data_IF_284581584154
#
_entry.id   IF_284581584154
#
_cell.length_a   1.000
_cell.length_b   1.000
_cell.length_c   1.000
_cell.angle_alpha   90.00
_cell.angle_beta   90.00
_cell.angle_gamma   90.00
#
_symmetry.space_group_name_H-M   'P 1'
#
loop_
_entity.id
_entity.type
_entity.pdbx_description
1 polymer ?
#
# COMPACT_ATOMS: atom_id res chain seq x y z
N UNK A 1 -43.78 35.04 -37.82
CA UNK A 1 -42.97 36.33 -36.60
C UNK A 1 -41.82 35.43 -35.95
N UNK A 2 -40.78 35.74 -36.44
CA UNK A 2 -39.34 35.28 -36.35
C UNK A 2 -39.08 35.31 -34.64
N UNK A 3 -39.22 34.57 -33.47
CA UNK A 3 -38.78 35.06 -32.27
C UNK A 3 -37.18 35.36 -32.32
N UNK A 4 -37.20 37.50 -32.27
CA UNK A 4 -35.73 38.07 -32.53
C UNK A 4 -34.72 37.42 -31.08
N UNK A 5 -33.81 36.72 -30.95
CA UNK A 5 -33.05 36.40 -30.20
C UNK A 5 -32.65 37.58 -29.48
N UNK A 6 -33.00 37.73 -27.77
CA UNK A 6 -32.85 39.25 -27.13
C UNK A 6 -31.80 39.08 -27.25
N UNK A 7 -30.46 40.15 -27.46
CA UNK A 7 -29.50 40.59 -27.63
C UNK A 7 -28.51 40.30 -26.35
N UNK A 8 -29.40 40.52 -25.28
CA UNK A 8 -29.03 40.21 -24.08
C UNK A 8 -28.85 38.63 -23.40
N UNK A 9 -29.52 38.04 -24.00
CA UNK A 9 -29.57 36.47 -23.46
C UNK A 9 -28.38 36.00 -24.93
N UNK A 10 -27.92 36.53 -25.55
CA UNK A 10 -26.85 36.00 -26.42
C UNK A 10 -25.75 36.47 -25.74
N UNK A 11 -25.79 37.45 -24.42
CA UNK A 11 -24.34 37.81 -24.30
C UNK A 11 -24.16 37.11 -22.91
N UNK A 12 -25.78 36.45 -22.05
CA UNK A 12 -25.64 36.09 -21.09
C UNK A 12 -25.32 34.83 -21.14
N UNK A 13 -25.48 34.07 -21.92
CA UNK A 13 -25.28 32.68 -22.40
C UNK A 13 -23.58 32.75 -22.95
N UNK A 14 -22.87 33.34 -24.13
CA UNK A 14 -21.38 33.70 -24.18
C UNK A 14 -20.65 33.88 -23.31
N UNK A 15 -20.91 34.60 -22.02
CA UNK A 15 -20.09 34.88 -20.93
C UNK A 15 -20.54 33.91 -19.78
N UNK A 16 -21.08 33.30 -19.34
CA UNK A 16 -21.82 32.14 -19.03
C UNK A 16 -20.95 30.91 -19.62
N UNK A 17 -21.01 30.93 -20.33
CA UNK A 17 -19.79 29.53 -21.60
C UNK A 17 -18.75 29.54 -21.23
N UNK A 18 -17.92 31.31 -21.71
CA UNK A 18 -16.82 31.58 -21.53
C UNK A 18 -16.14 31.13 -19.90
N UNK A 19 -17.08 31.78 -18.85
CA UNK A 19 -16.85 31.91 -17.85
C UNK A 19 -16.88 30.21 -16.91
N UNK A 20 -17.52 28.88 -17.68
CA UNK A 20 -17.43 27.70 -17.57
C UNK A 20 -16.49 26.88 -18.25
N UNK A 21 -15.65 27.40 -19.06
CA UNK A 21 -14.68 27.15 -19.98
C UNK A 21 -13.54 27.27 -19.20
N UNK A 22 -13.31 28.34 -18.88
CA UNK A 22 -11.56 29.19 -17.85
C UNK A 22 -11.88 28.60 -16.51
N UNK A 23 -13.28 28.32 -15.85
CA UNK A 23 -13.22 27.36 -14.29
C UNK A 23 -12.79 26.13 -14.75
N UNK A 24 -13.67 24.77 -16.05
CA UNK A 24 -13.10 24.04 -16.03
C UNK A 24 -11.63 23.77 -16.59
N UNK A 25 -11.11 24.59 -16.91
CA UNK A 25 -9.44 24.66 -17.65
C UNK A 25 -8.45 25.07 -16.43
N UNK A 26 -9.06 25.69 -15.66
CA UNK A 26 -8.19 25.40 -14.04
C UNK A 26 -8.64 24.57 -12.87
N UNK A 27 -9.75 24.42 -12.78
CA UNK A 27 -10.39 23.02 -12.14
C UNK A 27 -10.08 21.88 -12.19
N UNK A 28 -9.74 21.58 -13.09
CA UNK A 28 -9.84 20.47 -13.75
C UNK A 28 -8.15 19.70 -13.53
N UNK A 29 -6.99 20.41 -13.55
CA UNK A 29 -5.52 20.25 -13.24
C UNK A 29 -5.35 20.50 -11.98
N UNK A 30 -6.35 21.23 -11.37
CA UNK A 30 -6.01 21.21 -9.49
C UNK A 30 -6.79 20.47 -8.98
N UNK A 31 -8.03 19.08 -9.22
CA UNK A 31 -8.62 18.66 -8.54
C UNK A 31 -8.32 17.05 -9.09
N UNK A 32 -7.18 17.03 -10.88
CA UNK A 32 -6.53 15.86 -10.56
C UNK A 32 -5.63 15.70 -10.35
N UNK A 33 -4.59 16.98 -10.05
CA UNK A 33 -3.48 17.06 -9.36
C UNK A 33 -3.81 16.60 -7.34
N UNK A 34 -5.07 16.75 -7.26
CA UNK A 34 -5.33 16.24 -5.67
C UNK A 34 -5.69 15.20 -5.45
N UNK A 35 -6.59 14.59 -6.59
CA UNK A 35 -6.94 13.45 -6.51
C UNK A 35 -5.83 11.89 -7.27
N UNK A 36 -5.17 12.63 -8.12
CA UNK A 36 -3.77 11.95 -8.48
C UNK A 36 -2.95 10.67 -7.65
N UNK A 37 -2.70 11.34 -6.03
CA UNK A 37 -1.96 9.89 -5.70
C UNK A 37 -2.90 8.67 -5.25
N UNK A 38 -4.32 9.03 -5.44
CA UNK A 38 -5.27 7.82 -5.39
C UNK A 38 -5.25 6.87 -5.77
N UNK A 39 -5.04 6.85 -6.95
CA UNK A 39 -5.25 6.85 -8.69
C UNK A 39 -3.50 5.71 -9.09
N UNK A 40 -2.23 6.51 -7.83
CA UNK A 40 -1.06 5.69 -8.46
C UNK A 40 -1.01 4.77 -7.80
N UNK A 41 -0.75 3.70 -8.60
CA UNK A 41 0.01 2.31 -8.36
C UNK A 41 1.34 2.47 -7.70
N UNK A 42 1.49 2.14 -6.69
CA UNK A 42 2.91 2.45 -6.39
C UNK A 42 4.20 1.30 -7.46
N UNK A 43 5.21 1.82 -7.72
CA UNK A 43 5.96 0.55 -8.73
C UNK A 43 6.29 -0.47 -7.31
N UNK A 44 6.26 -1.77 -7.48
CA UNK A 44 6.54 -2.54 -6.43
C UNK A 44 7.72 -2.99 -6.97
N UNK A 45 8.95 -2.94 -6.08
CA UNK A 45 10.34 -3.26 -6.25
C UNK A 45 11.00 -4.44 -5.49
N UNK A 46 11.45 -5.64 -5.88
CA UNK A 46 11.96 -6.64 -4.98
C UNK A 46 13.34 -5.58 -4.53
N UNK A 47 13.19 -6.10 -3.10
CA UNK A 47 14.21 -5.14 -2.16
C UNK A 47 14.95 -6.89 -1.29
N UNK A 48 16.47 -6.48 -1.38
CA UNK A 48 16.95 -7.59 -0.74
C UNK A 48 16.98 -7.67 0.62
N UNK A 49 16.00 -8.71 1.27
CA UNK A 49 16.66 -9.23 2.71
C UNK A 49 17.53 -9.97 2.94
N UNK A 50 19.22 -10.55 2.44
CA UNK A 50 19.80 -11.04 2.84
C UNK A 50 19.71 -12.58 2.03
N UNK A 51 20.93 -13.29 3.23
CA UNK A 51 21.50 -14.84 2.25
C UNK A 51 20.42 -15.37 2.86
N UNK A 52 19.62 -16.24 2.13
CA UNK A 52 18.59 -17.15 2.37
C UNK A 52 18.92 -18.09 3.87
N UNK A 53 20.35 -18.56 3.64
CA UNK A 53 20.85 -19.95 4.79
C UNK A 53 21.06 -19.04 6.00
N UNK A 54 20.77 -17.76 6.14
CA UNK A 54 21.28 -17.19 7.15
C UNK A 54 19.32 -16.71 7.89
N UNK A 55 18.60 -16.73 7.27
CA UNK A 55 17.28 -16.12 7.23
C UNK A 55 16.05 -18.06 7.75
N UNK A 56 17.04 -18.89 7.57
CA UNK A 56 16.53 -20.02 7.88
C UNK A 56 16.09 -20.51 9.28
N UNK A 57 14.79 -20.44 9.73
CA UNK A 57 13.96 -20.62 10.96
C UNK A 57 12.90 -21.13 10.66
N UNK A 58 12.61 -22.32 11.56
CA UNK A 58 11.34 -22.51 11.86
C UNK A 58 10.36 -21.88 12.38
N UNK A 59 10.42 -20.74 12.86
CA UNK A 59 10.09 -20.23 13.44
C UNK A 59 9.85 -18.73 12.82
N UNK A 60 9.04 -17.46 13.14
CA UNK A 60 8.42 -16.83 12.42
C UNK A 60 9.68 -15.85 12.97
N UNK A 61 10.83 -15.13 12.37
CA UNK A 61 11.72 -14.54 12.31
C UNK A 61 11.17 -12.99 11.90
N UNK A 62 11.77 -11.70 12.69
CA UNK A 62 11.54 -10.59 12.40
C UNK A 62 12.60 -10.22 11.32
N UNK A 63 12.62 -9.81 10.40
CA UNK A 63 13.63 -8.74 9.87
C UNK A 63 13.40 -7.28 9.67
N UNK A 64 13.93 -6.25 9.28
CA UNK A 64 14.15 -4.84 8.83
C UNK A 64 14.96 -4.85 7.56
N UNK A 65 13.85 -4.25 6.65
CA UNK A 65 14.82 -3.96 5.26
C UNK A 65 14.15 -2.03 5.19
N UNK A 66 15.32 -1.95 4.34
CA UNK A 66 14.95 -0.39 3.80
C UNK A 66 14.64 -0.47 2.31
N UNK A 67 13.34 0.92 1.95
CA UNK A 67 13.29 0.66 0.43
C UNK A 67 12.97 2.28 0.46
N UNK A 68 13.46 2.97 -0.75
CA UNK A 68 12.97 4.16 -1.24
C UNK A 68 11.28 4.23 -1.76
N UNK A 69 11.02 4.85 -1.10
CA UNK A 69 9.53 5.30 -1.76
C UNK A 69 9.78 6.83 -2.17
N UNK A 70 9.20 6.84 -3.35
CA UNK A 70 8.76 8.08 -4.05
C UNK A 70 7.54 8.56 -4.32
N UNK A 71 7.55 9.28 -3.50
CA UNK A 71 6.25 9.61 -3.37
C UNK A 71 6.02 11.40 -4.01
N UNK A 72 5.51 11.36 -4.97
CA UNK A 72 5.03 12.99 -6.20
C UNK A 72 6.98 13.21 -6.33
N UNK A 73 7.25 14.22 -5.59
CA UNK A 73 8.83 14.84 -6.11
C UNK A 73 9.75 14.57 -4.79
N UNK A 74 9.18 13.55 -4.09
CA UNK A 74 10.06 13.35 -2.38
C UNK A 74 10.82 12.03 -2.61
N UNK A 75 11.81 11.48 -2.51
CA UNK A 75 12.49 10.10 -2.91
C UNK A 75 12.65 9.98 -1.03
N UNK A 76 12.27 8.92 -0.38
CA UNK A 76 12.55 9.02 1.15
C UNK A 76 12.91 7.14 1.16
N UNK A 77 13.70 6.86 2.03
CA UNK A 77 14.04 5.77 2.38
C UNK A 77 13.71 5.71 3.38
N UNK A 78 12.34 4.69 3.68
CA UNK A 78 11.67 4.22 4.63
C UNK A 78 12.14 2.56 5.23
N UNK A 79 12.07 2.70 6.51
CA UNK A 79 12.36 1.29 7.37
C UNK A 79 10.95 0.23 7.69
N UNK A 80 10.99 -0.72 7.23
CA UNK A 80 9.90 -1.60 7.60
C UNK A 80 10.42 -2.68 8.06
N UNK A 81 9.11 -3.68 7.89
CA UNK A 81 9.91 -4.93 9.03
C UNK A 81 8.76 -5.83 8.27
N UNK A 82 9.43 -7.31 8.56
CA UNK A 82 8.69 -8.41 7.97
C UNK A 82 8.46 -9.85 8.59
N UNK A 83 7.68 -10.50 9.09
CA UNK A 83 7.62 -11.98 9.68
C UNK A 83 8.12 -12.53 8.23
N UNK A 84 9.59 -13.62 8.50
CA UNK A 84 9.59 -14.63 7.44
C UNK A 84 9.57 -15.64 8.08
N UNK A 85 9.52 -17.11 7.67
CA UNK A 85 9.23 -18.50 8.30
C UNK A 85 9.84 -19.10 6.87
N UNK A 86 10.41 -20.09 6.92
CA UNK A 86 10.64 -21.12 5.94
C UNK A 86 10.28 -22.94 6.26
N UNK A 87 9.10 -23.26 5.27
CA UNK A 87 8.85 -24.52 5.42
C UNK A 87 9.68 -25.38 5.43
N UNK A 88 11.17 -25.31 5.47
CA UNK A 88 12.16 -26.13 4.93
C UNK A 88 11.84 -27.21 4.04
N UNK A 89 11.07 -26.81 2.66
CA UNK A 89 11.52 -27.33 1.62
C UNK A 89 11.83 -26.33 0.53
N UNK A 90 12.50 -25.17 0.92
CA UNK A 90 12.65 -24.16 0.49
C UNK A 90 11.91 -23.44 -0.08
N UNK A 91 10.65 -23.09 0.46
CA UNK A 91 9.36 -22.17 0.60
C UNK A 91 9.15 -21.45 1.35
N UNK A 92 9.73 -19.77 1.28
CA UNK A 92 9.54 -18.80 2.05
C UNK A 92 8.22 -18.06 2.42
N UNK A 93 7.33 -17.95 3.39
CA UNK A 93 6.39 -17.65 3.73
C UNK A 93 6.65 -15.93 4.25
N UNK A 94 6.38 -15.06 4.04
CA UNK A 94 6.78 -13.55 4.65
C UNK A 94 5.50 -12.77 4.39
N UNK A 95 5.55 -12.46 5.59
CA UNK A 95 4.00 -11.58 5.99
C UNK A 95 4.50 -9.82 6.51
N UNK A 96 3.74 -8.93 5.53
CA UNK A 96 4.01 -7.59 6.39
C UNK A 96 3.33 -7.46 7.81
N UNK A 97 4.33 -6.80 8.81
CA UNK A 97 3.60 -6.22 9.76
C UNK A 97 2.78 -5.58 10.13
N UNK A 98 2.19 -4.98 8.86
CA UNK A 98 1.21 -4.28 8.94
C UNK A 98 -0.45 -4.57 9.04
N UNK A 99 -0.52 -4.51 9.96
CA UNK A 99 -2.21 -4.44 10.29
C UNK A 99 -3.10 -4.38 9.32
N UNK A 100 -3.80 -5.34 9.04
CA UNK A 100 -4.92 -4.80 7.61
C UNK A 100 -6.04 -4.04 8.56
N UNK A 101 -6.14 -3.84 9.46
CA UNK A 101 -7.21 -2.74 10.40
C UNK A 101 -6.50 -1.28 9.23
N UNK A 102 -5.75 -0.59 10.86
CA UNK A 102 -5.45 0.56 10.41
C UNK A 102 -3.70 1.10 10.66
N UNK A 103 -3.22 -0.32 9.89
CA UNK A 103 -1.65 -0.26 9.86
C UNK A 103 -0.51 -0.70 11.04
N UNK A 104 -1.51 -0.64 12.22
CA UNK A 104 -0.46 -0.87 13.36
C UNK A 104 0.67 -1.97 13.28
N UNK A 105 1.47 -1.92 14.05
CA UNK A 105 2.64 -2.83 13.57
C UNK A 105 2.27 -4.54 14.56
N UNK A 106 2.40 -5.48 14.16
CA UNK A 106 1.64 -6.81 14.74
C UNK A 106 3.24 -7.36 14.85
N UNK A 107 2.90 -8.16 16.42
CA UNK A 107 3.94 -9.13 16.61
C UNK A 107 3.74 -10.60 16.83
N UNK A 108 4.81 -11.40 16.51
CA UNK A 108 4.91 -12.93 16.67
C UNK A 108 4.53 -13.28 17.82
N UNK A 109 3.69 -13.87 18.66
CA UNK A 109 3.86 -14.56 20.18
C UNK A 109 4.26 -15.97 19.65
N UNK A 110 5.05 -16.24 20.16
CA UNK A 110 5.95 -17.61 20.58
C UNK A 110 4.94 -18.98 20.89
N UNK A 111 4.23 -18.51 22.11
CA UNK A 111 3.09 -19.26 23.13
C UNK A 111 1.98 -19.65 22.45
N UNK A 112 1.56 -18.55 21.84
CA UNK A 112 0.20 -18.43 21.23
C UNK A 112 0.22 -19.22 19.30
N UNK A 113 1.61 -19.25 18.79
CA UNK A 113 1.20 -19.46 17.51
C UNK A 113 0.61 -18.13 16.84
N UNK A 114 0.81 -16.69 17.46
CA UNK A 114 -0.50 -16.52 16.59
C UNK A 114 0.06 -14.88 16.38
N UNK A 115 0.18 -14.07 15.25
CA UNK A 115 0.14 -12.45 15.31
C UNK A 115 -0.65 -11.97 16.08
N UNK A 116 -0.37 -10.73 16.88
CA UNK A 116 -1.10 -9.67 18.28
C UNK A 116 -0.82 -8.61 17.78
N UNK A 117 -1.81 -7.80 17.34
CA UNK A 117 -1.99 -6.58 17.20
C UNK A 117 -2.55 -5.72 18.36
N UNK A 118 -1.57 -4.58 19.44
CA UNK A 118 -1.76 -4.07 20.43
C UNK A 118 -2.56 -3.02 20.26
N UNK A 119 -3.24 -2.64 18.98
CA UNK A 119 -3.97 -1.03 18.97
C UNK A 119 -5.49 -1.35 19.37
N UNK A 120 -5.76 -2.43 18.89
CA UNK A 120 -7.05 -3.08 18.97
C UNK A 120 -7.55 -4.62 19.22
N UNK A 121 -6.77 -4.92 19.64
CA UNK A 121 -6.67 -6.55 19.97
C UNK A 121 -6.66 -7.26 18.99
N UNK A 122 -6.68 -7.43 17.76
CA UNK A 122 -6.62 -8.12 16.68
C UNK A 122 -5.35 -8.80 16.51
N UNK A 123 -6.31 -10.80 16.46
CA UNK A 123 -4.95 -11.96 16.75
C UNK A 123 -5.42 -12.19 14.71
N UNK A 124 -4.22 -13.06 14.52
CA UNK A 124 -4.09 -13.58 13.52
C UNK A 124 -3.33 -14.78 13.64
N UNK A 125 -3.75 -15.86 12.96
CA UNK A 125 -3.29 -17.14 13.35
C UNK A 125 -1.78 -17.40 12.17
N UNK A 126 -1.02 -18.41 12.74
CA UNK A 126 0.14 -18.48 12.26
C UNK A 126 0.14 -18.55 10.17
N UNK A 127 -1.01 -18.93 9.77
CA UNK A 127 -0.73 -18.25 8.53
C UNK A 127 -1.72 -16.89 8.14
N UNK A 128 -1.78 -16.12 9.00
CA UNK A 128 -2.12 -14.60 8.94
C UNK A 128 -3.54 -14.39 8.20
N UNK A 129 -4.26 -15.34 8.82
CA UNK A 129 -5.80 -15.35 8.96
C UNK A 129 -6.22 -14.61 10.17
N UNK A 130 -7.52 -13.90 9.88
CA UNK A 130 -8.07 -13.33 11.25
C UNK A 130 -8.77 -14.21 11.96
N UNK A 131 -8.14 -14.21 13.08
CA UNK A 131 -8.70 -14.99 14.26
C UNK A 131 -10.09 -14.01 14.41
N UNK A 132 -9.66 -13.08 15.54
CA UNK A 132 -10.43 -12.17 16.37
C UNK A 132 -10.07 -10.62 15.99
N UNK A 133 -10.73 -9.96 16.47
CA UNK A 133 -10.82 -8.43 16.23
C UNK A 133 -11.26 -7.68 15.06
N UNK A 134 -11.03 -6.40 14.54
CA UNK A 134 -11.67 -5.94 13.37
C UNK A 134 -11.13 -5.73 12.32
N UNK A 135 -9.60 -6.74 11.84
CA UNK A 135 -9.16 -6.30 10.82
C UNK A 135 -10.36 -7.07 9.82
N UNK A 136 -10.41 -6.22 7.83
CA UNK A 136 -11.64 -6.84 7.16
C UNK A 136 -10.86 -8.04 6.66
N UNK A 137 -9.40 -8.49 6.50
CA UNK A 137 -8.58 -8.90 5.65
C UNK A 137 -7.58 -9.83 6.35
N UNK A 138 -6.95 -10.94 6.13
CA UNK A 138 -5.70 -11.16 6.43
C UNK A 138 -4.14 -10.95 6.29
N UNK A 139 -3.52 -10.92 7.37
CA UNK A 139 -1.95 -9.95 6.67
C UNK A 139 -2.04 -10.21 5.60
N UNK A 140 -1.39 -9.46 5.21
CA UNK A 140 -0.70 -9.35 3.74
C UNK A 140 0.62 -10.71 3.67
N UNK A 141 0.37 -11.58 2.98
CA UNK A 141 1.07 -12.11 2.53
C UNK A 141 2.50 -11.83 0.98
N UNK A 142 3.75 -11.06 1.21
CA UNK A 142 4.56 -10.72 0.37
C UNK A 142 5.03 -11.49 -0.86
N UNK A 143 4.93 -11.61 -1.89
CA UNK A 143 5.43 -12.29 -3.13
C UNK A 143 7.16 -12.30 -2.37
N UNK A 144 7.93 -13.52 -2.42
CA UNK A 144 9.49 -13.74 -2.38
C UNK A 144 10.03 -14.31 -3.82
N UNK A 145 11.41 -14.02 -4.00
CA UNK A 145 12.09 -14.60 -4.76
C UNK A 145 13.64 -14.91 -4.32
N UNK A 146 14.06 -16.20 -4.11
CA UNK A 146 15.61 -16.58 -3.91
C UNK A 146 16.27 -16.76 -5.72
N UNK A 147 17.80 -15.36 -5.67
CA UNK A 147 18.15 -15.72 -6.60
C UNK A 147 19.09 -15.98 -5.86
N UNK A 148 20.58 -16.55 -6.45
CA UNK A 148 21.99 -16.52 -5.93
C UNK A 148 22.11 -16.66 -4.40
N UNK A 149 21.31 -17.61 -4.22
CA UNK A 149 21.40 -17.65 -2.37
C UNK A 149 20.84 -16.73 -1.68
N UNK A 150 20.50 -15.02 -2.58
CA UNK A 150 19.52 -14.02 -1.38
C UNK A 150 17.69 -14.07 -2.03
N UNK A 151 17.45 -13.94 -0.66
CA UNK A 151 16.27 -14.25 -0.66
C UNK A 151 15.72 -11.84 -1.07
N UNK A 152 14.79 -12.01 -1.90
CA UNK A 152 14.23 -10.98 -2.34
C UNK A 152 12.66 -10.75 -1.64
N UNK A 153 12.51 -9.76 -1.13
CA UNK A 153 10.78 -9.72 -1.15
C UNK A 153 10.26 -8.76 -1.89
N UNK A 154 9.19 -8.85 -3.05
CA UNK A 154 8.00 -7.45 -3.13
C UNK A 154 7.75 -6.45 -2.75
N UNK A 155 8.08 -5.51 -2.71
CA UNK A 155 7.78 -4.27 -1.82
C UNK A 155 6.43 -3.94 -2.60
N UNK A 156 5.47 -3.55 -2.01
CA UNK A 156 4.02 -3.17 -2.94
C UNK A 156 3.54 -1.58 -2.51
#
# INVERSE_FOLDING_TARGET
>A
MAKQGNRRSFLEIGTAFIGGVLSLAAGIPLIGFAISPAFKKGESKWVDLGLADRLKNSRFKKVDYTFTAKDGWVKATKKRSVYLTDAGNGEWTVFSRTCSHLGCLVRWDEQKESFLCPCHGAVFDRNGIVVAGPPPRPLQKLQTKVEAGILYVKET
#
